data_IF_738281320747
#
_entry.id   IF_738281320747
#
_cell.length_a   1.000
_cell.length_b   1.000
_cell.length_c   1.000
_cell.angle_alpha   90.00
_cell.angle_beta   90.00
_cell.angle_gamma   90.00
#
_symmetry.space_group_name_H-M   'P 1'
#
loop_
_entity.id
_entity.type
_entity.pdbx_description
1 polymer ?
#
# COMPACT_ATOMS: atom_id res chain seq x y z
N UNK A 1 4.74 14.55 -5.57
CA UNK A 1 3.47 13.43 -4.57
C UNK A 1 2.58 14.32 -3.54
N UNK A 2 1.42 13.48 -3.91
CA UNK A 2 0.27 14.01 -2.51
C UNK A 2 0.59 13.86 -1.04
N UNK A 3 0.67 14.52 -0.25
CA UNK A 3 1.14 14.52 0.96
C UNK A 3 0.01 13.61 1.74
N UNK A 4 -1.13 13.77 1.77
CA UNK A 4 -2.14 13.28 2.25
C UNK A 4 -2.89 11.69 1.70
N UNK A 5 -2.58 10.22 2.33
CA UNK A 5 -3.34 9.51 2.47
C UNK A 5 -4.16 8.90 2.74
N UNK A 6 -5.41 8.44 2.42
CA UNK A 6 -6.24 8.51 3.24
C UNK A 6 -6.50 6.21 3.08
N UNK A 7 -7.13 5.70 3.99
CA UNK A 7 -7.31 4.35 4.04
C UNK A 7 -9.05 4.19 4.24
N UNK A 8 -9.16 3.03 2.88
CA UNK A 8 -10.51 2.85 3.13
C UNK A 8 -10.78 2.00 3.86
N UNK A 9 -11.99 1.20 4.59
CA UNK A 9 -12.07 0.59 6.33
C UNK A 9 -11.75 -0.77 5.44
N UNK A 10 -11.87 -1.11 4.11
CA UNK A 10 -11.61 -2.24 3.80
C UNK A 10 -9.60 -2.52 3.80
N UNK A 11 -9.42 -1.50 3.21
CA UNK A 11 -7.82 -1.61 3.58
C UNK A 11 -6.71 -1.77 4.79
N UNK A 12 -7.64 -0.95 5.92
CA UNK A 12 -7.70 -0.67 7.47
C UNK A 12 -7.70 -2.32 7.74
N UNK A 13 -8.95 -2.80 7.86
CA UNK A 13 -9.80 -4.79 7.86
C UNK A 13 -8.03 -5.29 7.00
N UNK A 14 -7.70 -5.05 6.21
CA UNK A 14 -6.30 -6.14 5.45
C UNK A 14 -5.45 -6.18 6.66
N UNK A 15 -4.94 -4.38 6.56
CA UNK A 15 -3.79 -4.67 7.77
C UNK A 15 -3.74 -5.66 8.58
N UNK A 16 -5.04 -5.45 9.45
CA UNK A 16 -5.29 -5.83 11.47
C UNK A 16 -5.56 -7.30 11.21
N UNK A 17 -6.06 -7.72 9.76
CA UNK A 17 -5.98 -9.44 9.69
C UNK A 17 -4.24 -9.65 9.36
N UNK A 18 -3.46 -9.32 8.33
CA UNK A 18 -2.27 -9.93 8.66
C UNK A 18 -1.33 -9.75 9.65
N UNK A 19 -1.99 -8.55 10.42
CA UNK A 19 -1.05 -8.23 11.94
C UNK A 19 -1.67 -9.75 12.76
N UNK A 20 -2.92 -9.90 13.33
CA UNK A 20 -3.56 -11.00 13.43
C UNK A 20 -2.79 -12.34 13.46
N UNK A 21 -2.52 -12.40 12.24
CA UNK A 21 -1.23 -13.82 11.33
C UNK A 21 0.51 -13.29 11.57
N UNK A 22 0.64 -12.44 12.72
CA UNK A 22 2.12 -12.36 12.53
C UNK A 22 2.64 -11.49 11.80
N UNK A 23 1.87 -11.15 10.62
CA UNK A 23 2.66 -9.98 9.59
C UNK A 23 2.48 -9.03 9.78
N UNK A 24 3.68 -8.04 10.15
CA UNK A 24 3.56 -6.82 10.56
C UNK A 24 3.81 -5.82 9.39
N UNK A 25 2.67 -5.63 9.23
CA UNK A 25 2.36 -4.51 8.33
C UNK A 25 1.53 -3.53 9.33
N UNK A 26 1.73 -2.15 9.06
CA UNK A 26 1.43 -1.06 9.69
C UNK A 26 1.35 0.13 8.43
N UNK A 27 0.29 1.01 9.01
CA UNK A 27 0.22 2.32 7.61
C UNK A 27 1.43 2.74 7.03
N UNK A 28 1.97 2.71 8.23
CA UNK A 28 3.45 3.90 7.83
C UNK A 28 4.64 2.70 6.49
N UNK A 29 4.38 1.15 7.09
CA UNK A 29 4.86 0.94 6.17
C UNK A 29 4.06 0.93 4.76
N UNK A 30 3.14 0.64 5.02
CA UNK A 30 2.17 1.19 3.43
C UNK A 30 2.15 2.20 3.26
N UNK A 31 2.10 3.03 3.42
CA UNK A 31 2.64 4.70 2.98
C UNK A 31 3.90 4.24 2.60
N UNK A 32 5.14 4.05 2.90
CA UNK A 32 6.46 4.20 2.87
C UNK A 32 6.37 3.55 1.02
N UNK A 33 6.00 2.22 1.30
CA UNK A 33 5.82 1.33 0.21
C UNK A 33 5.04 2.25 -1.41
N UNK A 34 3.81 3.08 -0.96
CA UNK A 34 3.51 4.02 -1.83
C UNK A 34 4.33 5.40 -2.23
N UNK A 35 5.01 5.74 -1.40
CA UNK A 35 5.97 6.85 -1.64
C UNK A 35 7.48 6.58 -2.19
N UNK A 36 8.02 5.13 -1.83
CA UNK A 36 9.31 5.06 -2.14
C UNK A 36 9.50 3.14 -2.51
N UNK A 37 8.47 2.85 -3.58
CA UNK A 37 8.22 1.85 -3.91
C UNK A 37 9.67 0.83 -4.93
N UNK A 38 10.16 0.01 -4.93
CA UNK A 38 11.17 -0.14 -6.11
C UNK A 38 10.57 -0.61 -6.88
N UNK A 39 9.16 -0.82 -7.09
CA UNK A 39 8.27 -0.78 -8.70
C UNK A 39 6.76 -0.46 -8.07
N UNK A 40 6.52 -0.16 -9.45
CA UNK A 40 5.18 0.49 -9.79
C UNK A 40 4.63 -0.35 -11.25
N UNK A 41 3.62 -0.62 -11.15
CA UNK A 41 2.46 -1.37 -12.04
C UNK A 41 1.09 -0.97 -11.92
N UNK A 42 0.45 -1.06 -13.28
CA UNK A 42 -1.02 -0.73 -13.73
C UNK A 42 -1.78 -1.52 -13.33
N UNK A 43 -2.27 -1.70 -12.17
CA UNK A 43 -3.48 -2.49 -12.42
C UNK A 43 -4.90 -2.50 -12.90
N UNK A 44 -5.90 -3.01 -13.08
CA UNK A 44 -7.39 -2.92 -13.31
C UNK A 44 -8.09 -1.34 -13.12
N UNK A 45 -8.62 -0.93 -13.71
CA UNK A 45 -9.14 0.24 -13.93
C UNK A 45 -8.18 1.37 -13.53
N UNK A 46 -7.28 1.37 -14.14
CA UNK A 46 -5.95 2.24 -13.87
C UNK A 46 -5.49 2.14 -12.20
N UNK A 47 -5.89 1.50 -11.49
CA UNK A 47 -5.15 1.40 -10.41
C UNK A 47 -3.52 1.64 -10.10
N UNK A 48 -3.14 2.39 -9.66
CA UNK A 48 -1.01 1.89 -9.38
C UNK A 48 -0.97 0.80 -8.45
N UNK A 49 -0.18 -0.25 -8.88
CA UNK A 49 0.25 -1.16 -7.92
C UNK A 49 1.61 -1.10 -7.22
N UNK A 50 2.25 -0.26 -6.22
CA UNK A 50 3.20 0.00 -5.22
C UNK A 50 3.87 -1.19 -5.22
N UNK A 51 4.99 -2.00 -4.96
CA UNK A 51 5.98 -3.13 -4.74
C UNK A 51 7.29 -2.45 -3.51
N UNK A 52 7.06 -3.43 -2.83
CA UNK A 52 8.23 -3.31 -2.28
C UNK A 52 8.64 -4.30 -1.50
N UNK A 53 9.97 -4.83 -1.50
CA UNK A 53 10.50 -5.94 -0.34
C UNK A 53 10.07 -6.03 0.94
N UNK A 54 9.23 -6.82 1.55
CA UNK A 54 8.87 -7.06 2.91
C UNK A 54 9.56 -7.74 3.96
N UNK A 55 10.30 -8.98 3.09
CA UNK A 55 11.54 -9.18 3.75
C UNK A 55 12.22 -10.04 2.35
N UNK A 56 13.36 -11.57 3.29
CA UNK A 56 14.15 -12.02 2.39
C UNK A 56 13.44 -13.07 1.33
N UNK A 57 11.78 -13.49 1.50
CA UNK A 57 11.25 -14.29 0.97
C UNK A 57 9.62 -13.67 0.43
N UNK A 58 9.33 -12.46 0.62
CA UNK A 58 8.29 -12.27 0.33
C UNK A 58 8.01 -10.29 0.09
N UNK A 59 7.24 -9.90 -0.91
CA UNK A 59 6.90 -9.20 -1.38
C UNK A 59 5.60 -8.49 -0.88
N UNK A 60 5.46 -7.12 -0.78
CA UNK A 60 4.49 -6.38 -0.28
C UNK A 60 3.81 -5.58 -1.62
N UNK A 61 2.25 -5.70 -1.65
CA UNK A 61 1.98 -4.70 -2.83
C UNK A 61 0.61 -4.52 -2.26
N UNK A 62 1.19 -3.06 -2.74
CA UNK A 62 -0.06 -2.22 -2.34
C UNK A 62 -0.89 -1.47 -3.74
N UNK A 63 -1.74 -1.62 -3.59
CA UNK A 63 -2.95 -1.05 -4.83
C UNK A 63 -3.56 0.48 -4.05
N UNK A 64 -3.30 0.90 -5.01
CA UNK A 64 -4.03 2.94 -4.55
C UNK A 64 -4.17 3.14 -6.14
N UNK A 65 -5.42 4.61 -5.67
CA UNK A 65 -5.27 5.64 -6.69
C UNK A 65 -4.72 6.91 -6.55
N UNK A 66 -4.23 7.44 -7.09
CA UNK A 66 -3.59 9.08 -7.30
C UNK A 66 -4.23 9.76 -7.68
N UNK A 67 -4.74 10.47 -7.20
CA UNK A 67 -5.42 11.86 -7.47
C UNK A 67 -4.25 12.97 -7.32
N UNK A 68 -4.72 14.19 -8.00
CA UNK A 68 -4.08 15.38 -7.39
C UNK A 68 -3.82 15.87 -6.43
N UNK A 69 -4.68 15.56 -5.48
CA UNK A 69 -4.62 16.37 -3.56
C UNK A 69 -4.24 14.62 -3.15
N UNK A 70 -4.76 14.22 -3.21
CA UNK A 70 -4.55 12.84 -2.45
C UNK A 70 -4.51 11.47 -2.98
N UNK A 71 -4.16 10.39 -2.11
CA UNK A 71 -4.39 9.27 -2.82
C UNK A 71 -5.21 8.45 -1.55
N UNK A 72 -5.65 7.65 -2.30
CA UNK A 72 -6.76 6.31 -1.80
C UNK A 72 -6.08 5.02 -1.75
N UNK A 73 -5.74 4.30 -0.59
CA UNK A 73 -5.01 2.85 -0.54
C UNK A 73 -6.59 2.32 -0.05
#
# INVERSE_FOLDING_TARGET
MPTDIEFSMHSLLKIEILKSHGIDVSKEKVEDIIRNPDRIDVGYKERLIAQKGFDDTRVLRVAYESKPEKIYV
#
